data_IF_956942697081
#
_entry.id   IF_956942697081
#
_cell.length_a   1.000
_cell.length_b   1.000
_cell.length_c   1.000
_cell.angle_alpha   90.00
_cell.angle_beta   90.00
_cell.angle_gamma   90.00
#
_symmetry.space_group_name_H-M   'P 1'
#
loop_
_entity.id
_entity.type
_entity.pdbx_description
1 polymer ?
#
# COMPACT_ATOMS: atom_id res chain seq x y z
N UNK A 1 -24.27 58.94 -16.97
CA UNK A 1 -23.94 58.15 -16.19
C UNK A 1 -23.45 56.44 -17.04
N UNK A 2 -22.06 56.79 -16.98
CA UNK A 2 -21.31 54.95 -17.40
C UNK A 2 -21.19 54.10 -16.28
N UNK A 3 -21.73 53.00 -16.55
CA UNK A 3 -21.54 51.64 -15.86
C UNK A 3 -20.00 52.04 -15.88
N UNK A 4 -19.11 51.55 -15.03
CA UNK A 4 -17.54 51.00 -14.81
C UNK A 4 -17.63 49.58 -15.16
N UNK A 5 -17.07 49.19 -16.26
CA UNK A 5 -16.93 47.35 -16.15
C UNK A 5 -15.99 47.66 -14.96
N UNK A 6 -16.05 46.01 -14.16
CA UNK A 6 -15.59 45.90 -13.24
C UNK A 6 -14.39 44.82 -13.94
N UNK A 7 -13.14 44.70 -14.09
CA UNK A 7 -11.94 44.44 -14.10
C UNK A 7 -12.14 42.75 -14.31
N UNK A 8 -12.14 41.95 -15.40
CA UNK A 8 -12.27 40.73 -15.20
C UNK A 8 -10.71 40.63 -14.30
N UNK A 9 -11.17 40.16 -13.11
CA UNK A 9 -9.97 39.31 -12.34
C UNK A 9 -8.95 38.35 -12.99
N UNK A 10 -8.00 38.79 -13.53
CA UNK A 10 -6.94 37.67 -13.84
C UNK A 10 -6.71 36.72 -12.85
N UNK A 11 -7.03 35.08 -12.85
CA UNK A 11 -7.47 34.58 -11.67
C UNK A 11 -5.64 34.13 -11.12
N UNK A 12 -5.78 34.73 -9.94
CA UNK A 12 -4.44 34.65 -9.54
C UNK A 12 -3.59 33.32 -9.81
N UNK A 13 -2.46 33.06 -10.10
CA UNK A 13 -1.61 31.57 -10.36
C UNK A 13 -1.51 31.16 -8.43
N UNK A 14 -1.72 29.95 -8.68
CA UNK A 14 -1.81 29.31 -7.42
C UNK A 14 -0.24 29.72 -6.59
N UNK A 15 -0.20 29.37 -5.51
CA UNK A 15 1.44 29.13 -4.67
C UNK A 15 2.30 28.22 -5.26
N UNK A 16 3.56 28.39 -5.76
CA UNK A 16 4.55 27.88 -6.19
C UNK A 16 4.27 25.84 -5.70
N UNK A 17 4.04 26.22 -3.98
CA UNK A 17 3.99 25.12 -3.38
C UNK A 17 2.94 23.93 -3.91
N UNK A 18 1.72 24.77 -3.99
CA UNK A 18 0.35 23.83 -4.61
C UNK A 18 1.29 23.22 -5.41
N UNK A 19 1.62 24.15 -6.61
CA UNK A 19 1.87 22.99 -7.97
C UNK A 19 3.00 22.24 -7.80
N UNK A 20 4.16 22.19 -6.68
CA UNK A 20 4.87 21.58 -6.78
C UNK A 20 3.89 19.72 -6.27
N UNK A 21 3.44 20.32 -5.14
CA UNK A 21 2.84 19.04 -4.09
C UNK A 21 1.27 18.44 -5.16
N UNK A 22 1.06 19.11 -6.09
CA UNK A 22 0.20 18.33 -7.21
C UNK A 22 0.97 17.51 -7.72
N UNK A 23 1.80 17.60 -8.76
CA UNK A 23 3.51 17.29 -9.51
C UNK A 23 3.54 15.92 -8.38
N UNK A 24 3.90 16.38 -7.27
CA UNK A 24 4.21 14.65 -6.32
C UNK A 24 3.15 13.79 -6.51
N UNK A 25 1.94 14.48 -5.96
CA UNK A 25 0.97 13.37 -5.60
C UNK A 25 0.50 12.74 -6.85
N UNK A 26 0.35 13.69 -8.23
CA UNK A 26 0.65 12.73 -9.44
C UNK A 26 1.82 12.00 -9.92
N UNK A 27 3.23 12.31 -9.53
CA UNK A 27 3.70 11.28 -9.83
C UNK A 27 3.88 10.13 -8.84
N UNK A 28 3.11 10.01 -7.23
CA UNK A 28 3.01 9.06 -6.41
C UNK A 28 1.97 8.07 -6.65
N UNK A 29 0.80 8.39 -6.81
CA UNK A 29 -0.29 8.22 -7.51
C UNK A 29 -0.72 7.89 -8.55
N UNK A 30 0.28 7.05 -8.97
CA UNK A 30 0.15 7.17 -10.52
C UNK A 30 -1.30 6.31 -11.01
N UNK A 31 -1.72 6.56 -11.99
CA UNK A 31 -3.44 6.11 -12.49
C UNK A 31 -4.57 6.82 -11.48
N UNK A 32 -4.33 7.79 -10.57
CA UNK A 32 -5.10 8.16 -9.95
C UNK A 32 -6.23 9.35 -10.60
N UNK A 33 -7.19 9.28 -11.11
CA UNK A 33 -7.81 10.41 -11.59
C UNK A 33 -7.72 12.11 -11.11
N UNK A 34 -7.84 13.32 -12.03
CA UNK A 34 -7.26 14.62 -11.41
C UNK A 34 -8.46 14.99 -10.20
N UNK A 35 -9.60 14.49 -9.98
CA UNK A 35 -10.63 15.26 -9.14
C UNK A 35 -10.37 14.08 -7.29
N UNK A 36 -9.39 12.84 -7.76
CA UNK A 36 -8.78 12.21 -6.31
C UNK A 36 -7.73 12.49 -6.29
N UNK A 37 -7.39 13.33 -7.07
CA UNK A 37 -5.93 14.20 -6.70
C UNK A 37 -6.22 15.32 -6.18
N UNK A 38 -6.77 16.18 -6.56
CA UNK A 38 -7.77 17.17 -6.03
C UNK A 38 -8.30 16.82 -4.21
N UNK A 39 -9.04 15.89 -3.98
CA UNK A 39 -9.37 15.56 -3.07
C UNK A 39 -8.80 15.22 -2.39
N UNK A 40 -7.47 14.86 -2.24
CA UNK A 40 -6.62 13.97 -1.42
C UNK A 40 -5.46 15.38 -1.35
N UNK A 41 -5.49 16.54 -2.01
CA UNK A 41 -4.67 17.39 -1.43
C UNK A 41 -5.49 17.92 -1.01
N UNK A 42 -7.32 18.19 -1.30
CA UNK A 42 -7.60 19.56 0.13
C UNK A 42 -8.20 18.74 1.38
N UNK A 43 -8.00 17.45 1.49
CA UNK A 43 -8.15 16.79 2.50
C UNK A 43 -6.75 16.88 3.63
N UNK A 44 -5.24 17.05 2.99
CA UNK A 44 -4.08 17.04 3.34
C UNK A 44 -4.01 18.07 4.00
N UNK A 45 -3.73 19.24 3.41
CA UNK A 45 -3.57 20.70 3.02
C UNK A 45 -4.86 21.88 3.72
N UNK A 46 -5.89 20.99 4.13
CA UNK A 46 -6.84 21.91 4.65
C UNK A 46 -7.00 23.02 5.97
N UNK A 47 -5.49 22.74 6.70
CA UNK A 47 -5.34 23.52 7.07
C UNK A 47 -4.62 24.66 7.15
N UNK A 48 -3.88 24.50 5.77
CA UNK A 48 -3.06 25.70 4.84
C UNK A 48 -3.50 26.64 4.16
N UNK A 49 -5.45 26.55 4.47
CA UNK A 49 -6.38 27.62 3.70
C UNK A 49 -6.22 27.52 2.39
N UNK A 50 -5.77 26.86 1.15
CA UNK A 50 -5.25 26.45 -0.41
C UNK A 50 -6.25 25.23 -0.57
N UNK A 51 -7.12 25.50 -1.31
CA UNK A 51 -7.81 24.48 -2.29
C UNK A 51 -7.43 24.37 -3.55
N UNK A 52 -7.49 23.38 -4.50
CA UNK A 52 -7.51 22.70 -5.62
C UNK A 52 -8.71 22.39 -6.09
N UNK A 53 -9.18 22.75 -7.19
CA UNK A 53 -10.18 22.31 -8.11
C UNK A 53 -9.31 20.66 -8.95
N UNK A 54 -10.88 20.38 -9.98
CA UNK A 54 -10.37 18.97 -10.51
C UNK A 54 -9.72 19.78 -12.03
N UNK A 55 -10.52 20.75 -12.23
CA UNK A 55 -9.38 21.41 -13.75
C UNK A 55 -8.18 22.72 -13.25
N UNK A 56 -8.05 23.08 -12.46
CA UNK A 56 -6.94 22.78 -11.44
C UNK A 56 -5.68 22.48 -11.36
N UNK A 57 -5.93 21.00 -11.12
CA UNK A 57 -5.10 20.04 -10.89
C UNK A 57 -4.94 19.72 -12.74
N UNK A 58 -5.83 19.75 -13.10
CA UNK A 58 -5.46 19.08 -15.12
C UNK A 58 -5.09 19.92 -15.51
N UNK A 59 -4.82 21.38 -14.88
CA UNK A 59 -3.89 22.21 -15.70
C UNK A 59 -2.63 22.10 -15.17
N UNK A 60 -2.56 22.00 -14.15
CA UNK A 60 -0.87 21.90 -13.07
C UNK A 60 -0.36 20.61 -13.88
N UNK A 61 -0.95 19.64 -14.03
CA UNK A 61 -0.52 18.26 -14.47
C UNK A 61 -0.16 18.52 -15.79
N UNK A 62 -0.80 18.77 -16.60
CA UNK A 62 -0.77 19.17 -18.46
C UNK A 62 0.16 20.29 -18.43
N UNK A 63 0.24 21.46 -17.61
CA UNK A 63 1.93 22.06 -17.74
C UNK A 63 3.18 21.44 -17.68
N UNK A 64 2.99 20.64 -16.55
CA UNK A 64 4.38 19.70 -15.85
C UNK A 64 4.41 18.65 -16.24
N UNK A 65 3.95 17.57 -17.52
CA UNK A 65 4.33 16.75 -17.57
C UNK A 65 5.57 15.99 -17.53
N UNK A 66 6.52 16.63 -17.70
CA UNK A 66 8.08 16.53 -18.24
C UNK A 66 8.32 16.54 -16.73
N UNK A 67 8.22 17.46 -15.63
CA UNK A 67 8.51 17.31 -14.21
C UNK A 67 7.91 15.76 -13.87
N UNK A 68 6.73 15.49 -13.96
CA UNK A 68 6.12 14.78 -13.41
C UNK A 68 6.53 12.85 -14.09
N UNK A 69 7.36 13.01 -15.39
CA UNK A 69 8.22 12.11 -15.89
C UNK A 69 8.98 11.95 -15.36
N UNK A 70 9.89 12.94 -14.48
CA UNK A 70 11.34 13.35 -14.60
C UNK A 70 11.32 12.25 -12.98
N UNK A 71 10.27 13.44 -12.22
CA UNK A 71 10.05 12.28 -10.40
C UNK A 71 9.78 10.96 -10.59
N UNK A 72 8.78 10.48 -11.67
CA UNK A 72 8.46 9.11 -12.01
C UNK A 72 9.97 8.27 -12.18
N UNK A 73 10.44 8.92 -13.04
CA UNK A 73 11.84 7.74 -13.67
C UNK A 73 12.84 7.91 -12.19
N UNK A 74 12.87 9.30 -10.95
CA UNK A 74 13.73 8.99 -9.92
C UNK A 74 12.92 7.76 -9.35
N UNK A 75 12.07 7.96 -8.64
CA UNK A 75 11.36 6.97 -8.22
C UNK A 75 11.28 5.47 -8.36
N UNK A 76 11.21 5.45 -9.99
CA UNK A 76 11.20 4.28 -10.59
C UNK A 76 12.93 3.25 -10.19
N UNK A 77 13.97 4.22 -10.01
CA UNK A 77 15.49 3.56 -9.81
C UNK A 77 15.92 3.82 -8.12
N UNK A 78 14.98 4.61 -7.93
CA UNK A 78 15.42 4.68 -6.39
C UNK A 78 16.02 3.25 -5.52
N UNK A 79 16.84 2.86 -5.53
CA UNK A 79 17.53 1.93 -4.56
C UNK A 79 17.19 1.53 -3.62
N UNK A 80 16.34 0.60 -2.82
CA UNK A 80 15.61 0.75 -1.80
C UNK A 80 16.72 0.79 -0.46
N UNK A 81 16.35 1.63 0.59
CA UNK A 81 17.75 2.10 1.21
C UNK A 81 17.96 0.78 1.64
N UNK A 82 18.82 0.06 2.34
CA UNK A 82 19.03 -1.38 2.33
C UNK A 82 18.32 -1.64 3.93
N UNK A 83 17.27 -2.69 3.43
CA UNK A 83 15.83 -3.01 4.27
C UNK A 83 16.61 -3.61 5.35
N UNK A 84 16.25 -2.70 6.97
CA UNK A 84 16.59 -3.49 7.55
C UNK A 84 15.26 -4.97 7.86
N UNK A 85 16.54 -5.95 7.87
CA UNK A 85 16.12 -7.31 8.09
C UNK A 85 14.12 -7.65 9.31
N UNK A 86 13.60 -7.68 9.60
CA UNK A 86 12.39 -8.66 10.12
C UNK A 86 12.03 -7.10 11.49
N UNK A 87 12.00 -6.28 10.95
CA UNK A 87 11.11 -5.29 11.48
C UNK A 87 9.78 -5.22 10.81
N UNK A 88 9.53 -5.20 9.80
CA UNK A 88 8.51 -4.98 9.11
C UNK A 88 7.63 -6.15 8.74
N UNK A 89 7.13 -7.38 9.21
CA UNK A 89 6.15 -8.16 8.46
C UNK A 89 5.10 -8.04 7.59
N UNK A 90 4.43 -7.99 6.40
CA UNK A 90 3.21 -8.45 5.43
C UNK A 90 2.72 -9.59 5.79
N UNK A 91 1.52 -9.72 5.86
CA UNK A 91 0.40 -10.49 6.07
C UNK A 91 -0.56 -11.00 5.25
N UNK A 92 -0.74 -11.99 4.19
CA UNK A 92 -1.68 -11.38 3.38
C UNK A 92 -2.08 -13.16 3.18
N UNK A 93 -3.89 -13.25 2.98
CA UNK A 93 -4.95 -14.92 3.04
C UNK A 93 -4.85 -14.63 1.62
N UNK A 94 -4.45 -15.42 0.39
CA UNK A 94 -4.82 -15.83 -0.77
C UNK A 94 -5.62 -17.63 -0.95
N UNK A 95 -6.46 -17.62 -1.50
CA UNK A 95 -6.99 -18.64 -2.11
C UNK A 95 -6.52 -19.12 -3.17
N UNK A 96 -5.61 -19.99 -3.23
CA UNK A 96 -5.35 -20.89 -4.61
C UNK A 96 -6.28 -22.00 -5.14
N UNK A 97 -6.71 -21.92 -5.95
CA UNK A 97 -7.02 -23.43 -6.97
C UNK A 97 -5.89 -24.50 -7.06
N UNK A 98 -6.14 -25.94 -6.80
CA UNK A 98 -4.85 -26.69 -6.89
C UNK A 98 -5.54 -27.39 -8.03
N UNK A 99 -4.46 -28.07 -8.39
CA UNK A 99 -4.77 -28.92 -9.73
C UNK A 99 -6.04 -29.79 -9.98
N UNK A 100 -6.72 -29.97 -9.12
CA UNK A 100 -7.84 -30.73 -8.88
C UNK A 100 -9.54 -29.89 -8.94
N UNK A 101 -8.93 -28.39 -8.77
CA UNK A 101 -9.71 -27.06 -8.87
C UNK A 101 -10.50 -26.71 -7.40
N UNK A 102 -9.78 -27.88 -6.49
CA UNK A 102 -10.18 -27.14 -5.08
C UNK A 102 -9.68 -26.20 -4.70
N UNK A 103 -10.08 -25.34 -3.89
CA UNK A 103 -10.38 -24.29 -3.18
C UNK A 103 -8.97 -24.33 -2.09
N UNK A 104 -7.86 -24.13 -1.77
CA UNK A 104 -7.10 -23.90 -0.60
C UNK A 104 -6.86 -22.56 0.25
N UNK A 105 -6.46 -22.10 1.23
CA UNK A 105 -6.40 -20.91 1.63
C UNK A 105 -5.09 -20.81 1.61
N UNK A 106 -4.29 -20.02 1.46
CA UNK A 106 -2.05 -19.85 1.69
C UNK A 106 -2.53 -18.94 2.50
N UNK A 107 -1.70 -18.73 3.90
CA UNK A 107 -1.07 -17.47 4.16
C UNK A 107 0.72 -17.25 3.82
N UNK A 108 0.48 -16.25 3.09
CA UNK A 108 1.48 -15.58 2.96
C UNK A 108 2.68 -14.67 3.91
N UNK A 109 3.35 -14.60 4.32
CA UNK A 109 4.18 -14.04 5.17
C UNK A 109 5.64 -13.52 4.43
N UNK A 110 5.80 -12.38 4.40
CA UNK A 110 7.15 -11.57 3.78
C UNK A 110 7.52 -10.75 4.74
N UNK A 111 8.96 -10.43 4.65
CA UNK A 111 9.66 -8.96 5.19
C UNK A 111 9.40 -8.14 4.47
N UNK A 112 8.64 -6.77 4.87
CA UNK A 112 8.50 -5.96 3.85
C UNK A 112 10.05 -5.14 3.42
N UNK A 113 10.98 -5.47 4.18
CA UNK A 113 12.54 -4.66 4.41
C UNK A 113 12.96 -5.97 3.10
N UNK A 114 13.72 -6.75 3.46
CA UNK A 114 14.49 -7.95 2.31
C UNK A 114 13.14 -8.17 1.06
N UNK A 115 12.28 -8.22 1.63
CA UNK A 115 11.20 -8.85 0.47
C UNK A 115 11.53 -10.79 0.84
N UNK A 116 11.89 -11.07 1.47
CA UNK A 116 12.00 -12.82 1.57
C UNK A 116 10.88 -12.91 1.94
N UNK A 117 10.40 -13.99 1.44
CA UNK A 117 9.09 -15.03 2.06
C UNK A 117 9.55 -15.59 3.01
N UNK A 118 8.77 -15.42 3.88
CA UNK A 118 9.10 -16.29 5.44
C UNK A 118 8.24 -17.74 5.73
N UNK A 119 6.94 -16.98 5.21
CA UNK A 119 6.07 -17.92 4.74
C UNK A 119 4.76 -18.58 3.51
N UNK A 120 4.55 -19.92 3.65
CA UNK A 120 3.74 -19.72 2.85
C UNK A 120 2.84 -21.36 3.00
N UNK A 121 2.19 -21.04 4.69
CA UNK A 121 1.23 -21.96 5.26
C UNK A 121 -0.21 -22.15 4.45
N UNK A 122 -0.15 -23.50 4.36
CA UNK A 122 -1.91 -23.90 4.02
C UNK A 122 -2.62 -23.49 5.23
N UNK A 123 -3.97 -22.94 5.13
CA UNK A 123 -5.10 -22.65 6.31
C UNK A 123 -6.10 -22.95 6.08
N UNK A 124 -6.92 -23.89 6.94
CA UNK A 124 -7.72 -24.84 7.34
C UNK A 124 -9.01 -23.57 7.57
N UNK A 125 -8.91 -23.01 8.49
CA UNK A 125 -9.38 -21.91 9.12
C UNK A 125 -9.20 -20.09 8.78
N UNK A 126 -10.00 -19.43 8.71
CA UNK A 126 -9.98 -18.13 8.33
C UNK A 126 -10.08 -17.05 10.06
N UNK A 127 -9.45 -18.28 10.76
CA UNK A 127 -9.60 -17.63 12.43
C UNK A 127 -8.17 -17.06 12.80
N UNK A 128 -8.91 -16.33 13.97
CA UNK A 128 -7.45 -15.88 14.45
C UNK A 128 -6.15 -16.28 15.00
N UNK A 129 -7.20 -17.62 15.74
CA UNK A 129 -6.35 -18.98 16.25
C UNK A 129 -4.99 -19.51 15.37
N UNK A 130 -6.11 -19.70 14.13
CA UNK A 130 -4.66 -20.33 13.14
C UNK A 130 -4.24 -19.90 12.65
N UNK A 131 -4.26 -18.53 12.56
CA UNK A 131 -3.40 -17.49 11.96
C UNK A 131 -2.28 -17.25 13.27
N UNK A 132 -2.60 -16.65 14.39
CA UNK A 132 -1.51 -17.12 15.74
C UNK A 132 -0.56 -18.10 15.61
N UNK A 133 -0.94 -19.26 15.45
CA UNK A 133 -0.06 -20.57 15.46
C UNK A 133 0.80 -20.48 14.73
N UNK A 134 0.26 -20.12 12.92
CA UNK A 134 1.38 -19.96 12.21
C UNK A 134 2.27 -18.94 12.78
N UNK A 135 2.28 -17.90 12.86
CA UNK A 135 2.65 -16.91 13.30
C UNK A 135 4.01 -16.97 14.84
N UNK A 136 3.30 -17.63 15.60
CA UNK A 136 4.18 -17.78 16.86
C UNK A 136 5.07 -19.21 16.16
N UNK A 137 4.95 -20.59 15.16
CA UNK A 137 6.12 -20.76 14.40
C UNK A 137 6.74 -20.13 14.12
N UNK A 138 6.97 -18.85 13.08
CA UNK A 138 7.25 -17.67 12.82
C UNK A 138 8.28 -17.39 13.62
N UNK A 139 7.65 -16.69 14.83
CA UNK A 139 8.55 -15.85 15.42
C UNK A 139 9.70 -17.11 16.35
N UNK A 140 9.61 -18.53 16.56
CA UNK A 140 10.67 -18.97 17.05
C UNK A 140 12.00 -18.90 16.04
N UNK A 141 11.42 -18.91 14.67
CA UNK A 141 12.81 -19.59 13.86
C UNK A 141 13.13 -17.91 13.37
N UNK A 142 12.73 -17.01 13.45
CA UNK A 142 13.21 -15.73 12.91
C UNK A 142 13.12 -14.48 14.05
N UNK A 143 12.83 -14.91 14.39
CA UNK A 143 12.33 -13.53 15.80
C UNK A 143 11.05 -12.83 15.78
N UNK A 144 11.05 -11.92 16.76
CA UNK A 144 9.88 -11.42 17.05
C UNK A 144 10.26 -9.96 15.90
N UNK A 145 8.91 -9.74 14.81
CA UNK A 145 9.30 -8.20 14.11
C UNK A 145 8.45 -6.78 15.00
N UNK A 146 8.91 -5.92 15.28
CA UNK A 146 8.67 -4.79 15.02
C UNK A 146 6.76 -4.63 15.32
N UNK A 147 6.26 -5.02 13.59
CA UNK A 147 5.31 -4.08 13.44
C UNK A 147 5.26 -5.68 12.19
N UNK A 148 3.62 -5.98 12.15
CA UNK A 148 2.98 -6.66 11.29
C UNK A 148 1.75 -5.86 10.86
N UNK A 149 1.95 -5.47 9.19
CA UNK A 149 1.03 -5.05 8.56
C UNK A 149 -0.02 -6.06 7.74
N UNK A 150 -1.09 -6.02 8.11
CA UNK A 150 -2.14 -6.96 7.62
C UNK A 150 -2.93 -6.07 7.20
N UNK A 151 -4.15 -6.79 5.96
CA UNK A 151 -5.01 -6.20 5.59
C UNK A 151 -6.42 -6.30 6.08
N UNK A 152 -7.37 -5.73 5.92
CA UNK A 152 -8.40 -5.13 6.63
C UNK A 152 -9.15 -6.44 7.31
N UNK A 153 -9.20 -7.56 6.94
CA UNK A 153 -9.81 -8.76 7.33
C UNK A 153 -10.48 -9.40 8.49
N UNK A 154 -11.52 -9.50 8.97
CA UNK A 154 -12.57 -9.86 10.25
C UNK A 154 -11.42 -11.06 11.15
N UNK A 155 -10.74 -11.90 10.50
CA UNK A 155 -9.94 -12.50 11.02
C UNK A 155 -8.35 -11.91 11.98
N UNK A 156 -7.94 -10.74 11.39
CA UNK A 156 -6.93 -9.94 11.66
C UNK A 156 -7.35 -8.39 12.70
N UNK A 157 -8.67 -8.85 12.87
CA UNK A 157 -9.26 -7.67 13.27
C UNK A 157 -9.53 -8.23 15.12
N UNK A 158 -9.87 -9.41 15.28
CA UNK A 158 -10.54 -9.68 16.64
C UNK A 158 -9.26 -9.30 17.36
N UNK A 159 -10.22 -9.50 18.95
CA UNK A 159 -9.47 -8.50 20.07
C UNK A 159 -8.38 -9.57 20.79
N UNK A 160 -8.70 -10.89 20.00
CA UNK A 160 -7.28 -12.08 20.68
C UNK A 160 -6.02 -12.01 20.37
N UNK A 161 -6.17 -11.47 18.15
CA UNK A 161 -4.67 -10.92 17.71
C UNK A 161 -4.52 -9.79 18.31
N UNK A 162 -5.20 -9.07 18.38
CA UNK A 162 -4.52 -7.80 18.91
C UNK A 162 -3.87 -8.11 20.22
N UNK A 163 -4.69 -8.49 21.10
CA UNK A 163 -3.94 -8.75 22.79
C UNK A 163 -2.76 -9.67 23.10
N UNK A 164 -2.84 -10.49 21.89
CA UNK A 164 -1.45 -11.49 21.73
C UNK A 164 -0.17 -10.67 21.08
N UNK A 165 -0.63 -10.08 20.63
CA UNK A 165 0.78 -9.46 19.63
C UNK A 165 1.12 -8.11 20.56
N UNK A 166 0.23 -7.61 21.23
CA UNK A 166 0.41 -6.36 22.46
C UNK A 166 1.14 -6.86 23.17
N UNK A 167 0.92 -7.81 23.84
CA UNK A 167 1.78 -8.94 24.93
C UNK A 167 3.11 -9.51 24.61
N UNK A 168 3.42 -9.86 23.20
CA UNK A 168 4.71 -9.73 22.72
C UNK A 168 4.95 -8.99 22.12
N UNK A 169 5.20 -7.89 22.42
CA UNK A 169 5.79 -6.27 21.92
C UNK A 169 5.27 -6.43 20.18
N UNK A 170 4.61 -6.53 20.09
CA UNK A 170 4.78 -6.76 18.34
C UNK A 170 3.45 -5.69 17.86
N UNK A 171 3.15 -4.59 17.38
CA UNK A 171 2.72 -3.66 16.88
C UNK A 171 1.90 -4.27 15.46
N UNK A 172 0.46 -4.56 15.74
CA UNK A 172 -0.43 -4.70 14.05
C UNK A 172 -0.76 -3.51 13.71
N UNK A 173 -0.60 -3.17 12.52
CA UNK A 173 -0.86 -2.23 11.90
C UNK A 173 -1.81 -2.60 10.57
N UNK A 174 -3.01 -2.40 10.35
CA UNK A 174 -4.47 -2.81 9.59
C UNK A 174 -4.41 -1.71 8.85
N UNK A 175 -4.54 -1.75 7.37
CA UNK A 175 -4.51 -1.02 6.05
C UNK A 175 -5.91 -0.50 6.23
N UNK A 176 -5.79 0.97 5.92
CA UNK A 176 -7.17 1.57 6.06
C UNK A 176 -7.86 1.21 4.78
N UNK A 177 -9.85 1.12 5.11
CA UNK A 177 -10.31 1.08 3.39
C UNK A 177 -10.58 1.63 2.81
N UNK A 178 -9.96 1.66 1.40
CA UNK A 178 -10.21 2.60 0.00
C UNK A 178 -8.80 3.19 -0.28
N UNK A 179 -7.34 2.47 0.07
CA UNK A 179 -6.42 3.10 -0.27
C UNK A 179 -5.05 2.14 -0.63
N UNK A 180 -5.45 1.72 -2.04
CA UNK A 180 -5.04 0.31 -2.49
C UNK A 180 -3.21 0.59 -2.38
N UNK A 181 -2.92 2.05 -2.90
CA UNK A 181 -1.23 2.76 -3.13
C UNK A 181 -0.62 2.55 -2.11
N UNK A 182 -1.08 2.56 -0.40
CA UNK A 182 0.02 1.90 0.41
C UNK A 182 0.73 0.33 0.43
N UNK A 183 -0.32 -0.39 -0.18
CA UNK A 183 0.26 -1.70 -0.51
C UNK A 183 0.79 -2.14 -1.71
N UNK A 184 1.27 -1.23 -3.33
CA UNK A 184 1.26 -1.82 -4.32
C UNK A 184 2.46 -2.32 -4.54
N UNK A 185 2.91 -3.39 -3.06
CA UNK A 185 4.02 -3.67 -3.61
C UNK A 185 3.67 -5.46 -3.63
N UNK A 186 2.59 -5.80 -2.86
CA UNK A 186 2.34 -6.72 -2.05
C UNK A 186 1.65 -7.66 -3.33
N UNK A 187 0.50 -7.34 -4.17
CA UNK A 187 0.04 -7.46 -5.04
C UNK A 187 0.69 -7.92 -5.88
N UNK A 188 1.96 -7.75 -6.23
CA UNK A 188 3.10 -8.11 -7.89
C UNK A 188 3.29 -9.23 -6.95
N UNK A 189 3.69 -9.46 -5.86
CA UNK A 189 4.65 -10.75 -4.95
C UNK A 189 3.71 -11.64 -5.20
N UNK A 190 2.71 -11.48 -4.80
CA UNK A 190 1.59 -13.25 -5.25
C UNK A 190 1.13 -13.16 -6.43
N UNK A 191 0.76 -12.01 -7.35
CA UNK A 191 1.10 -12.57 -8.79
C UNK A 191 1.76 -13.47 -9.41
N UNK A 192 3.30 -13.23 -8.64
CA UNK A 192 4.51 -13.54 -9.68
C UNK A 192 5.13 -15.11 -8.80
N UNK A 193 4.92 -15.17 -7.74
CA UNK A 193 4.99 -16.78 -7.05
C UNK A 193 3.71 -17.67 -7.52
N UNK A 194 2.55 -16.76 -7.93
CA UNK A 194 1.38 -17.58 -8.32
C UNK A 194 2.19 -17.81 -9.88
N UNK A 195 2.44 -17.50 -10.98
CA UNK A 195 2.88 -17.82 -12.20
C UNK A 195 4.00 -18.71 -12.34
N UNK A 196 4.97 -18.36 -11.01
CA UNK A 196 6.22 -19.64 -10.89
C UNK A 196 5.53 -20.87 -10.22
N UNK A 197 4.40 -20.95 -9.51
CA UNK A 197 4.03 -22.32 -9.03
C UNK A 197 2.88 -23.06 -9.79
N UNK A 198 3.04 -22.41 -10.91
CA UNK A 198 2.43 -23.57 -12.74
C UNK A 198 3.27 -24.41 -13.23
N UNK A 199 4.56 -24.12 -12.43
CA UNK A 199 5.60 -24.99 -13.56
C UNK A 199 6.59 -25.50 -12.61
N UNK A 200 6.30 -25.93 -11.53
CA UNK A 200 6.81 -26.79 -10.63
C UNK A 200 5.81 -28.30 -9.95
N UNK A 201 5.96 -29.32 -10.11
CA UNK A 201 5.41 -30.46 -9.52
C UNK A 201 5.13 -30.29 -7.77
N UNK A 202 4.67 -29.95 -6.95
CA UNK A 202 4.42 -29.87 -5.54
C UNK A 202 4.97 -30.91 -5.09
N UNK A 203 6.21 -30.89 -4.00
CA UNK A 203 6.82 -32.48 -3.08
C UNK A 203 6.57 -31.38 -1.93
N UNK A 204 5.86 -32.32 -0.88
CA UNK A 204 5.86 -31.48 0.47
C UNK A 204 7.25 -32.08 1.33
N UNK A 205 7.95 -31.04 1.55
CA UNK A 205 9.24 -31.08 2.67
C UNK A 205 8.99 -31.61 3.98
N UNK A 206 9.10 -32.66 4.31
CA UNK A 206 9.38 -32.78 5.64
C UNK A 206 10.16 -32.03 6.74
#
# INVERSE_FOLDING_TARGET
MARLATPWCRTKKKPAWVEQEVIRLRAMGYGLGYARIASAFNRMYAHLGERVSKSTVQRIVNANREAIAALRREHKHAIPKSPLRNVIWAMDLCVVADSTARQRMVLGIVDHGTRACIALSEIHQRTSAALLRELYARFRKFGFPKCIRVDNDAANKSKLMRSILWMLGVRLQTTDPGCPWQNGRISASSARSSRRSRRLPWHPVI
#
